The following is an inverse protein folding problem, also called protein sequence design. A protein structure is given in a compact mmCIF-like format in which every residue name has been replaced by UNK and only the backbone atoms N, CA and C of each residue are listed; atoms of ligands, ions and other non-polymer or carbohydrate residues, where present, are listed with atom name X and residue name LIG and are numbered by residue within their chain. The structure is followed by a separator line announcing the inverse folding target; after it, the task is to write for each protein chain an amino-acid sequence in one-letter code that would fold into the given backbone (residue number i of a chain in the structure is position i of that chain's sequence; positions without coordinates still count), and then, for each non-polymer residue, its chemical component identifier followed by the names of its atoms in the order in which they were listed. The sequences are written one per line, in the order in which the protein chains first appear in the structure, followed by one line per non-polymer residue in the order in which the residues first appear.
data_IF_813174038261
#
_entry.id   IF_813174038261
#
_cell.length_a   1.000
_cell.length_b   1.000
_cell.length_c   1.000
_cell.angle_alpha   90.00
_cell.angle_beta   90.00
_cell.angle_gamma   90.00
#
_symmetry.space_group_name_H-M   'P 1'
#
loop_
_entity.id
_entity.type
_entity.pdbx_description
1 polymer ?
#
# COMPACT_ATOMS: atom_id res chain seq x y z
N UNK A 1 -0.35 -5.50 -26.60
CA UNK A 1 -1.50 -4.58 -25.81
C UNK A 1 -2.20 -3.94 -26.30
N UNK A 2 -3.52 -4.25 -25.82
CA UNK A 2 -4.59 -3.60 -26.28
C UNK A 2 -4.51 -2.28 -25.84
N UNK A 3 -4.90 -0.99 -26.41
CA UNK A 3 -4.96 0.27 -25.84
C UNK A 3 -5.78 0.11 -24.61
N UNK A 4 -6.47 -0.69 -24.51
CA UNK A 4 -7.51 -0.13 -22.62
C UNK A 4 -6.27 -0.95 -21.97
N UNK A 5 -5.41 -1.47 -21.95
CA UNK A 5 -4.29 -2.12 -20.87
C UNK A 5 -3.47 -1.03 -20.73
N UNK A 6 -3.33 -0.04 -21.38
CA UNK A 6 -2.10 0.93 -21.62
C UNK A 6 -2.68 2.19 -20.63
N UNK A 7 -4.34 2.09 -20.92
CA UNK A 7 -5.04 4.03 -20.62
C UNK A 7 -4.86 3.96 -18.79
N UNK A 8 -3.79 5.14 -18.74
CA UNK A 8 -4.05 5.45 -17.30
C UNK A 8 -5.65 5.86 -16.73
N UNK A 9 -5.08 5.66 -15.59
CA UNK A 9 -6.42 5.82 -14.72
C UNK A 9 -6.49 6.97 -13.32
N UNK A 10 -6.87 8.00 -13.66
CA UNK A 10 -7.35 8.85 -12.16
C UNK A 10 -8.30 8.42 -11.08
N UNK A 11 -8.04 8.31 -10.13
CA UNK A 11 -9.12 7.97 -8.88
C UNK A 11 -9.11 9.27 -8.23
N UNK A 12 -10.14 10.57 -8.82
CA UNK A 12 -10.01 12.20 -8.35
C UNK A 12 -10.62 11.98 -7.36
N UNK A 13 -9.61 12.11 -6.57
CA UNK A 13 -9.82 12.15 -4.78
C UNK A 13 -9.89 13.77 -4.18
N UNK A 14 -9.30 14.49 -4.96
CA UNK A 14 -8.77 16.04 -4.18
C UNK A 14 -7.90 17.01 -5.15
N UNK A 15 -8.16 16.48 -7.03
CA UNK A 15 -7.72 17.36 -7.76
C UNK A 15 -6.15 17.73 -7.76
N UNK A 16 -5.43 16.99 -7.57
CA UNK A 16 -4.31 16.80 -7.56
C UNK A 16 -3.33 16.24 -8.40
N UNK A 17 -4.13 15.85 -9.05
CA UNK A 17 -3.47 14.90 -10.19
C UNK A 17 -4.27 15.71 -11.66
N UNK A 18 -2.79 16.43 -12.35
CA UNK A 18 -3.31 17.05 -13.02
C UNK A 18 -3.37 16.19 -14.45
N UNK A 19 -3.71 16.85 -15.76
CA UNK A 19 -4.23 16.33 -16.81
C UNK A 19 -3.77 15.16 -17.47
N UNK A 20 -3.59 14.17 -18.16
CA UNK A 20 -3.15 13.30 -18.37
C UNK A 20 -3.57 12.64 -19.94
N UNK A 21 -2.82 12.59 -20.65
CA UNK A 21 -3.35 12.14 -22.28
C UNK A 21 -3.77 10.83 -22.49
N UNK A 22 -5.24 10.87 -22.78
CA UNK A 22 -5.78 9.42 -23.14
C UNK A 22 -6.55 8.66 -21.55
N UNK A 23 -5.90 9.53 -20.84
CA UNK A 23 -6.42 9.29 -19.25
C UNK A 23 -8.13 8.84 -18.91
N UNK A 24 -8.51 8.03 -18.08
CA UNK A 24 -10.15 7.62 -17.44
C UNK A 24 -9.69 8.47 -16.36
N UNK A 25 -10.26 9.49 -15.99
CA UNK A 25 -10.46 10.23 -14.84
C UNK A 25 -11.94 9.96 -13.71
N UNK A 26 -11.89 9.22 -12.78
CA UNK A 26 -13.08 8.84 -11.86
C UNK A 26 -13.52 10.17 -11.34
N UNK A 27 -14.65 10.82 -11.16
CA UNK A 27 -14.64 11.88 -10.67
C UNK A 27 -15.29 11.14 -8.64
N UNK A 28 -14.43 11.81 -7.94
CA UNK A 28 -14.60 11.14 -6.23
C UNK A 28 -14.14 11.90 -5.54
N UNK A 29 -14.27 13.24 -5.87
CA UNK A 29 -13.89 14.81 -5.09
C UNK A 29 -15.12 14.52 -4.09
N UNK A 30 -15.94 13.83 -3.67
CA UNK A 30 -17.15 13.94 -2.65
C UNK A 30 -16.47 13.14 -1.88
N UNK A 31 -15.84 12.03 -1.98
CA UNK A 31 -14.98 10.91 -0.60
C UNK A 31 -14.14 11.85 0.05
N UNK A 32 -13.85 12.76 -0.58
CA UNK A 32 -11.91 13.49 0.22
C UNK A 32 -12.13 13.69 1.33
N UNK A 33 -12.76 14.01 2.31
CA UNK A 33 -12.51 14.61 3.90
C UNK A 33 -13.29 13.06 4.30
N UNK A 34 -14.07 12.17 3.79
CA UNK A 34 -14.22 11.10 4.40
C UNK A 34 -13.50 9.49 4.18
N UNK A 35 -12.14 9.46 3.92
CA UNK A 35 -11.27 8.88 3.14
C UNK A 35 -9.50 9.70 3.52
N UNK A 36 -9.67 11.00 3.84
CA UNK A 36 -8.65 11.76 3.70
C UNK A 36 -7.38 10.99 4.95
N UNK A 37 -6.35 10.90 4.79
CA UNK A 37 -5.64 10.19 5.73
C UNK A 37 -5.84 8.97 6.53
N UNK A 38 -7.26 8.31 5.92
CA UNK A 38 -7.69 7.28 6.91
C UNK A 38 -8.78 7.11 7.20
N UNK A 39 -9.77 5.98 7.40
CA UNK A 39 -11.21 5.81 7.65
C UNK A 39 -11.34 4.57 8.24
N UNK A 40 -12.77 4.55 8.50
CA UNK A 40 -13.56 3.02 9.41
C UNK A 40 -13.70 2.09 7.69
N UNK A 41 -13.39 1.02 8.41
CA UNK A 41 -13.46 -0.21 7.57
C UNK A 41 -15.05 -0.14 6.73
N UNK A 42 -15.98 0.44 7.41
CA UNK A 42 -16.97 0.45 6.56
C UNK A 42 -16.97 1.21 5.16
N UNK A 43 -16.65 2.49 5.82
CA UNK A 43 -16.42 3.86 4.92
C UNK A 43 -15.41 3.49 3.97
N UNK A 44 -14.35 2.74 3.67
CA UNK A 44 -13.40 1.88 3.09
C UNK A 44 -14.31 1.00 2.44
N UNK A 45 -14.62 0.05 2.45
CA UNK A 45 -16.26 -0.71 1.98
C UNK A 45 -17.29 0.44 1.16
N UNK A 46 -17.64 1.08 1.28
CA UNK A 46 -18.51 1.98 0.45
C UNK A 46 -17.76 2.34 -0.27
N UNK A 47 -16.90 3.18 0.00
CA UNK A 47 -15.63 3.84 -1.34
C UNK A 47 -15.23 2.76 -2.37
N UNK A 48 -14.89 1.90 -1.63
CA UNK A 48 -14.37 0.46 -2.47
C UNK A 48 -15.79 -0.17 -3.58
N UNK A 49 -16.60 0.06 -3.27
CA UNK A 49 -17.68 -0.06 -4.15
C UNK A 49 -17.99 0.47 -5.49
N UNK A 50 -17.50 1.71 -4.65
CA UNK A 50 -17.87 2.98 -5.45
C UNK A 50 -16.95 3.35 -7.01
N UNK A 51 -15.20 2.36 -6.46
CA UNK A 51 -14.41 2.39 -7.36
C UNK A 51 -14.69 1.69 -8.38
N UNK A 52 -15.54 0.60 -7.63
CA UNK A 52 -15.45 -1.10 -8.03
C UNK A 52 -16.06 -0.68 -9.71
N UNK A 53 -16.90 -0.22 -9.57
CA UNK A 53 -18.32 -0.18 -10.41
C UNK A 53 -18.01 1.01 -11.61
N UNK A 54 -17.25 1.50 -11.46
CA UNK A 54 -16.34 2.56 -12.14
C UNK A 54 -14.89 2.16 -12.64
N UNK A 55 -14.42 1.03 -12.40
CA UNK A 55 -12.83 1.50 -12.80
C UNK A 55 -12.70 -0.15 -13.98
N UNK A 56 -12.64 0.15 -15.04
CA UNK A 56 -12.51 -0.81 -16.33
C UNK A 56 -11.59 -2.26 -15.78
N UNK A 57 -12.09 -3.36 -16.18
CA UNK A 57 -10.88 -4.78 -15.88
C UNK A 57 -10.34 -4.61 -16.53
N UNK A 58 -9.68 -3.68 -17.19
CA UNK A 58 -8.12 -3.55 -17.58
C UNK A 58 -7.91 -2.10 -17.96
N UNK A 59 -6.77 -1.86 -16.90
CA UNK A 59 -6.58 -0.34 -17.41
C UNK A 59 -4.84 -0.38 -17.38
N UNK A 60 -4.34 0.56 -17.36
CA UNK A 60 -2.85 0.44 -17.12
C UNK A 60 -2.89 1.45 -15.88
N UNK A 61 -1.74 1.89 -15.37
CA UNK A 61 -1.24 3.02 -14.00
C UNK A 61 -2.18 3.54 -13.56
N UNK A 62 -2.66 3.49 -12.26
CA UNK A 62 -3.75 4.17 -11.67
C UNK A 62 -2.95 4.87 -10.48
N UNK A 63 -4.02 6.11 -10.79
CA UNK A 63 -2.92 7.63 -9.92
C UNK A 63 -4.13 7.83 -9.08
N UNK A 64 -3.98 7.99 -7.56
CA UNK A 64 -5.35 8.24 -6.59
C UNK A 64 -5.01 9.26 -5.86
N UNK A 65 -4.35 10.58 -6.21
CA UNK A 65 -4.54 11.61 -5.53
C UNK A 65 -3.16 12.12 -4.84
N UNK A 66 -3.22 12.85 -3.96
CA UNK A 66 -1.54 13.12 -3.36
C UNK A 66 -1.59 12.34 -2.37
N UNK A 67 0.10 12.12 -1.51
CA UNK A 67 0.03 11.10 -0.34
C UNK A 67 -1.04 11.18 0.55
N UNK A 68 -1.92 11.53 0.71
CA UNK A 68 -3.11 11.69 1.99
C UNK A 68 -3.68 10.53 1.83
N UNK A 69 -4.11 10.26 0.40
CA UNK A 69 -4.93 9.16 0.01
C UNK A 69 -3.95 7.40 -0.53
N UNK A 70 -2.64 7.26 -0.20
CA UNK A 70 -2.18 6.15 -0.66
C UNK A 70 -2.45 5.28 0.30
N UNK A 71 -3.13 5.07 1.79
CA UNK A 71 -3.62 4.10 1.91
C UNK A 71 -4.94 3.21 1.10
N UNK A 72 -5.14 3.85 -0.08
CA UNK A 72 -5.82 3.34 -0.94
C UNK A 72 -5.50 2.19 -1.88
N UNK A 73 -4.16 2.43 -2.16
CA UNK A 73 -3.34 1.17 -2.43
C UNK A 73 -3.81 -0.55 -2.31
N UNK A 74 -4.16 -0.47 -0.99
CA UNK A 74 -4.98 -1.75 -0.07
C UNK A 74 -6.14 -1.92 -1.37
N UNK A 75 -7.20 -1.25 -1.65
CA UNK A 75 -8.18 -1.43 -2.66
C UNK A 75 -7.84 -2.11 -4.34
N UNK A 76 -6.45 -1.40 -4.46
CA UNK A 76 -5.98 -1.73 -5.84
C UNK A 76 -5.22 -2.88 -5.85
N UNK A 77 -4.80 -2.84 -5.04
CA UNK A 77 -4.28 -4.25 -4.73
C UNK A 77 -4.75 -5.46 -4.45
N UNK A 78 -5.77 -5.53 -3.78
CA UNK A 78 -7.18 -6.79 -3.57
C UNK A 78 -8.13 -6.32 -5.02
N UNK A 79 -8.45 -5.88 -5.61
CA UNK A 79 -8.64 -5.78 -7.08
C UNK A 79 -7.52 -6.74 -7.78
N UNK A 80 -6.64 -6.33 -7.74
CA UNK A 80 -5.43 -6.85 -8.80
C UNK A 80 -5.63 -8.05 -8.35
N UNK A 81 -5.39 -9.09 -6.76
CA UNK A 81 -5.50 -10.26 -6.79
C UNK A 81 -7.04 -10.62 -7.11
N UNK A 82 -8.26 -10.64 -6.98
CA UNK A 82 -8.85 -10.88 -7.46
C UNK A 82 -9.52 -11.22 -9.02
N UNK A 83 -8.43 -10.57 -9.66
CA UNK A 83 -8.74 -10.74 -11.01
C UNK A 83 -7.56 -11.59 -11.49
N UNK A 84 -6.21 -11.71 -10.88
CA UNK A 84 -5.29 -12.57 -11.11
C UNK A 84 -5.20 -13.78 -10.79
N UNK A 85 -5.33 -13.87 -9.31
CA UNK A 85 -5.12 -15.20 -8.72
C UNK A 85 -6.14 -16.14 -9.44
N UNK A 86 -7.69 -15.71 -10.45
CA UNK A 86 -7.75 -16.81 -10.70
C UNK A 86 -7.37 -17.44 -12.05
N UNK A 87 -6.63 -16.79 -12.79
CA UNK A 87 -5.55 -17.24 -13.78
C UNK A 87 -4.16 -17.85 -13.42
N UNK A 88 -3.48 -17.97 -12.38
CA UNK A 88 -2.25 -18.45 -12.20
C UNK A 88 -1.61 -18.86 -11.31
N UNK A 89 -2.51 -19.16 -10.26
CA UNK A 89 -1.77 -20.23 -8.80
C UNK A 89 -0.61 -19.46 -8.58
N UNK A 90 -0.06 -18.28 -8.65
CA UNK A 90 1.17 -18.09 -7.94
C UNK A 90 0.63 -16.95 -6.94
N UNK A 91 1.34 -16.99 -5.96
CA UNK A 91 1.06 -15.88 -5.23
C UNK A 91 1.66 -14.43 -5.60
N UNK A 92 1.41 -13.52 -5.00
CA UNK A 92 1.52 -11.87 -5.78
C UNK A 92 2.78 -11.48 -4.63
N UNK A 93 3.72 -10.90 -5.02
CA UNK A 93 4.81 -10.10 -4.19
C UNK A 93 4.08 -9.00 -4.58
N UNK A 94 4.72 -8.05 -3.83
CA UNK A 94 3.98 -6.44 -3.85
C UNK A 94 5.12 -5.54 -3.35
N UNK A 95 5.72 -4.72 -3.79
CA UNK A 95 6.99 -3.55 -3.52
C UNK A 95 6.25 -2.44 -3.92
N UNK A 96 6.49 -1.66 -2.32
CA UNK A 96 5.67 -0.43 -1.75
C UNK A 96 7.18 0.83 -1.97
N UNK A 97 7.24 1.38 -2.87
CA UNK A 97 8.32 2.72 -2.51
C UNK A 97 7.67 3.59 -1.47
N UNK A 98 8.47 3.95 -0.27
CA UNK A 98 7.96 4.57 0.78
C UNK A 98 9.05 4.63 1.99
N UNK A 99 8.94 6.04 2.61
CA UNK A 99 9.81 6.54 3.30
C UNK A 99 9.51 5.78 5.06
N UNK A 100 7.77 5.59 4.81
CA UNK A 100 7.62 4.93 6.31
C UNK A 100 6.68 3.34 5.89
N UNK A 101 6.48 2.67 7.33
CA UNK A 101 6.27 1.42 6.84
C UNK A 101 5.05 0.61 7.05
N UNK A 102 4.55 1.87 6.86
CA UNK A 102 3.23 1.83 6.51
C UNK A 102 2.22 0.28 7.36
N UNK A 103 2.73 0.10 8.75
CA UNK A 103 2.33 -1.05 9.33
C UNK A 103 1.59 -0.55 10.56
N UNK A 104 1.60 0.22 10.97
CA UNK A 104 1.12 0.78 12.32
C UNK A 104 -0.17 0.07 12.64
N UNK A 105 0.01 -0.26 14.14
CA UNK A 105 -1.39 -0.64 15.14
C UNK A 105 -2.76 0.39 14.66
N UNK A 106 -3.42 0.19 14.10
CA UNK A 106 -4.86 0.55 14.06
C UNK A 106 -5.69 -0.42 13.35
N UNK A 107 -6.71 -0.87 14.85
CA UNK A 107 -7.70 -1.87 14.38
C UNK A 107 -8.98 -1.14 14.27
N UNK A 108 -8.95 -0.09 14.57
CA UNK A 108 -10.63 0.53 13.84
C UNK A 108 -10.96 0.63 12.32
N UNK A 109 -10.26 0.82 11.61
CA UNK A 109 -9.80 1.33 9.71
C UNK A 109 -8.99 1.15 9.37
N UNK A 110 -8.81 2.15 8.18
CA UNK A 110 -7.38 1.85 7.45
C UNK A 110 -6.76 3.62 7.80
N UNK A 111 -5.34 3.76 7.56
CA UNK A 111 -4.71 4.98 7.26
C UNK A 111 -4.02 4.57 7.01
N UNK A 112 -3.18 5.59 6.35
CA UNK A 112 -1.91 5.93 5.38
C UNK A 112 -1.20 5.18 5.79
N UNK A 113 -0.70 5.36 7.47
CA UNK A 113 0.75 4.45 8.31
C UNK A 113 0.10 2.90 8.31
N UNK A 114 -0.63 2.97 8.31
CA UNK A 114 -1.23 1.31 8.73
C UNK A 114 -1.93 0.40 7.42
N UNK A 115 -2.16 0.45 6.35
CA UNK A 115 -2.91 -0.36 5.63
C UNK A 115 -1.88 -1.63 4.77
N UNK A 116 -0.25 -1.47 5.08
CA UNK A 116 0.83 -2.58 4.42
C UNK A 116 0.40 -3.82 5.00
N UNK A 117 0.40 -3.77 6.12
CA UNK A 117 -0.52 -5.09 7.14
C UNK A 117 -1.24 -5.80 6.29
N UNK A 118 -2.44 -5.52 6.11
CA UNK A 118 -3.39 -5.69 5.61
C UNK A 118 -3.24 -6.63 4.37
N UNK A 119 -2.61 -5.85 3.09
CA UNK A 119 -2.05 -6.66 2.18
C UNK A 119 -1.06 -7.75 2.39
N UNK A 120 -0.02 -7.64 3.13
CA UNK A 120 1.13 -8.79 3.36
C UNK A 120 0.36 -10.02 4.21
N UNK A 121 -1.01 -9.89 5.23
CA UNK A 121 -1.59 -11.07 5.61
C UNK A 121 -2.69 -11.31 4.03
N UNK A 122 -2.92 -10.73 3.41
CA UNK A 122 -4.16 -11.63 2.68
C UNK A 122 -2.95 -12.75 2.16
N UNK A 123 -4.01 -14.02 1.72
CA UNK A 123 -3.55 -15.33 1.49
C UNK A 123 -2.71 -15.37 0.03
N UNK A 124 -3.37 -14.63 -0.46
CA UNK A 124 -2.70 -14.40 -2.55
C UNK A 124 -1.37 -13.97 -2.11
N UNK A 125 -0.72 -13.06 -0.95
CA UNK A 125 0.30 -12.51 -0.92
C UNK A 125 1.33 -13.08 -0.42
N UNK A 126 2.24 -13.56 -1.27
CA UNK A 126 3.68 -14.58 -0.75
C UNK A 126 4.54 -12.99 0.08
N UNK A 127 4.58 -12.17 -0.44
CA UNK A 127 5.57 -10.99 0.25
C UNK A 127 5.14 -9.94 -0.16
N UNK A 128 5.89 -8.72 0.95
CA UNK A 128 5.39 -7.11 0.91
C UNK A 128 6.63 -6.86 0.91
N UNK A 129 7.77 -6.04 -0.06
CA UNK A 129 8.51 -5.25 0.31
C UNK A 129 8.53 -3.81 0.45
N UNK A 130 8.56 -3.33 1.68
CA UNK A 130 8.34 -1.88 2.04
C UNK A 130 10.21 -1.39 1.53
N UNK A 131 10.05 -0.63 0.41
CA UNK A 131 11.54 0.16 0.51
C UNK A 131 11.71 1.76 0.05
N UNK A 132 13.17 1.90 0.84
CA UNK A 132 13.11 3.81 1.16
C UNK A 132 12.78 4.59 2.29
N UNK A 133 12.38 3.18 3.09
CA UNK A 133 12.85 3.48 4.61
C UNK A 133 13.53 4.48 5.08
N UNK A 134 13.12 5.80 5.49
CA UNK A 134 14.10 6.92 5.92
C UNK A 134 13.55 7.34 7.41
N UNK A 135 12.25 6.94 7.59
CA UNK A 135 11.67 7.40 8.89
C UNK A 135 12.11 6.36 10.21
N UNK A 136 12.50 6.58 11.29
CA UNK A 136 12.55 6.67 12.53
C UNK A 136 11.54 5.56 13.40
N UNK A 137 10.28 5.69 12.10
CA UNK A 137 9.28 4.41 12.69
C UNK A 137 9.77 2.89 13.32
N UNK A 138 10.48 2.47 11.91
CA UNK A 138 10.85 1.53 12.30
C UNK A 138 12.17 0.95 13.48
N UNK A 139 12.46 2.20 14.07
CA UNK A 139 13.65 2.47 14.88
C UNK A 139 13.11 1.69 16.48
N UNK A 140 14.52 1.60 17.35
CA UNK A 140 13.75 0.64 18.77
C UNK A 140 12.92 1.50 19.41
N UNK A 141 12.42 2.66 19.42
CA UNK A 141 11.49 3.77 19.92
C UNK A 141 10.36 3.70 19.59
N UNK A 142 10.03 2.88 18.50
CA UNK A 142 8.83 2.63 17.71
C UNK A 142 8.10 1.56 16.89
N UNK A 143 9.30 0.47 17.59
CA UNK A 143 8.96 -0.93 17.17
C UNK A 143 7.46 -1.43 17.81
N UNK A 144 6.83 -0.71 18.64
CA UNK A 144 5.89 -1.25 19.49
C UNK A 144 4.67 -0.81 18.74
N UNK A 145 4.73 0.09 17.69
CA UNK A 145 3.22 1.03 17.28
C UNK A 145 3.65 0.08 15.94
N UNK A 146 4.00 -0.86 15.52
CA UNK A 146 3.81 -1.64 14.58
C UNK A 146 3.49 -2.92 14.98
N UNK A 147 2.68 -3.55 13.65
CA UNK A 147 2.40 -5.08 13.87
C UNK A 147 3.45 -6.00 13.72
N UNK A 148 3.87 -6.67 14.75
CA UNK A 148 4.83 -8.00 14.25
C UNK A 148 4.63 -9.08 13.55
N UNK A 149 3.44 -9.30 13.25
CA UNK A 149 2.63 -10.04 12.75
C UNK A 149 3.71 -10.87 11.83
N UNK A 150 3.37 -9.43 10.64
CA UNK A 150 3.46 -9.84 9.18
C UNK A 150 5.19 -10.23 9.32
N UNK A 151 6.23 -9.42 10.00
CA UNK A 151 7.51 -9.49 10.07
C UNK A 151 7.99 -11.19 10.81
N UNK A 152 7.03 -11.48 11.61
CA UNK A 152 7.55 -12.81 12.11
C UNK A 152 7.17 -14.05 11.23
N UNK A 153 5.81 -13.83 10.39
CA UNK A 153 5.42 -14.64 9.38
C UNK A 153 6.39 -14.80 8.04
N UNK A 154 7.10 -14.11 7.96
CA UNK A 154 7.75 -13.48 6.63
C UNK A 154 7.61 -13.29 5.97
N UNK A 155 6.43 -12.67 6.19
CA UNK A 155 5.14 -12.01 4.84
C UNK A 155 5.92 -10.89 4.56
N UNK A 156 6.85 -9.73 5.15
CA UNK A 156 6.70 -8.25 5.20
C UNK A 156 8.11 -8.14 5.14
N UNK A 157 8.61 -7.58 4.89
CA UNK A 157 10.26 -7.12 4.74
C UNK A 157 10.78 -5.42 4.68
N UNK A 158 10.92 -4.83 5.55
CA UNK A 158 11.76 -3.49 5.38
C UNK A 158 13.41 -3.01 4.54
N UNK A 159 13.30 -2.26 3.60
CA UNK A 159 14.52 -1.80 3.41
C UNK A 159 14.79 0.05 3.40
N UNK A 160 15.84 -0.27 4.51
CA UNK A 160 16.15 1.89 4.84
C UNK A 160 17.41 2.01 4.69
N UNK A 161 17.19 3.26 4.97
CA UNK A 161 18.47 3.99 4.65
C UNK A 161 18.82 4.55 6.03
N UNK A 162 20.13 4.65 6.55
CA UNK A 162 20.06 5.82 7.64
C UNK A 162 19.54 5.56 9.28
N UNK A 163 18.37 4.31 8.93
CA UNK A 163 17.95 3.47 10.20
C UNK A 163 18.50 3.06 11.31
N UNK A 164 18.70 3.09 12.06
CA UNK A 164 19.23 2.04 13.10
C UNK A 164 18.14 1.11 13.68
N UNK A 165 18.21 -0.63 12.90
CA UNK A 165 17.32 -1.35 12.87
C UNK A 165 17.94 -2.71 14.06
N UNK A 166 18.97 -2.36 14.52
CA UNK A 166 20.11 -3.24 15.17
C UNK A 166 19.30 -4.20 17.00
N UNK A 167 17.79 -3.63 16.78
CA UNK A 167 16.83 -3.72 18.25
C UNK A 167 16.53 -5.37 17.43
N UNK A 168 16.01 -5.67 16.19
CA UNK A 168 15.74 -6.29 15.36
C UNK A 168 15.94 -7.61 15.57
N UNK A 169 17.47 -7.88 15.09
CA UNK A 169 18.21 -9.13 15.70
C UNK A 169 18.15 -9.56 17.17
N UNK A 170 18.01 -8.47 18.44
CA UNK A 170 17.60 -9.40 19.34
C UNK A 170 16.50 -9.73 19.61
N UNK A 171 15.30 -9.25 18.97
CA UNK A 171 13.66 -9.64 18.52
C UNK A 171 13.52 -10.84 17.61
N UNK A 172 14.65 -11.44 17.20
CA UNK A 172 14.43 -12.74 15.90
C UNK A 172 13.94 -12.16 14.76
N UNK A 173 13.94 -10.46 14.31
CA UNK A 173 13.91 -9.91 13.12
C UNK A 173 14.37 -10.03 11.88
N UNK A 174 15.50 -10.19 12.31
CA UNK A 174 16.53 -10.01 11.68
C UNK A 174 16.36 -9.73 10.21
N UNK A 175 16.04 -10.97 9.83
CA UNK A 175 15.46 -11.64 8.52
C UNK A 175 14.59 -10.45 7.66
N UNK A 176 14.00 -9.77 8.44
CA UNK A 176 12.59 -8.49 8.04
C UNK A 176 13.09 -7.30 8.02
N UNK A 177 14.40 -7.01 8.05
CA UNK A 177 14.83 -5.78 8.35
C UNK A 177 16.66 -5.84 7.12
N UNK A 178 16.48 -5.08 6.33
CA UNK A 178 17.66 -4.44 5.32
C UNK A 178 17.89 -3.26 4.98
N UNK A 179 18.98 -3.38 5.23
CA UNK A 179 19.98 -1.59 4.95
C UNK A 179 20.31 -1.66 3.80
N UNK A 180 20.07 -0.57 3.03
CA UNK A 180 21.22 -0.20 2.11
C UNK A 180 21.95 0.46 2.32
N UNK A 181 23.13 0.14 2.12
CA UNK A 181 24.51 1.13 2.16
C UNK A 181 24.22 1.73 1.13
N UNK A 182 24.80 3.03 2.16
CA UNK A 182 25.07 4.53 1.70
C UNK A 182 25.58 4.21 0.23
N UNK A 183 24.79 4.98 -0.61
CA UNK A 183 25.35 4.94 -2.25
C UNK A 183 26.16 6.08 -1.74
N UNK A 184 27.30 6.70 -0.88
CA UNK A 184 28.06 7.87 -1.51
C UNK A 184 28.50 7.90 -2.73
#
# INVERSE_FOLDING_TARGET
MSRAAQQPVVLDVDGSVGPLDDELRLPLLDWQESIRFGCTLARYGAFRAAVQRQLPDTHGTVLMGSGDFHHLSWLLIERSIERHAFNAGKPLRVVVLDNHPDNMLFPWGVHCGSWVRRVAMHPAVSHVHVAGITSTDIGARHAWENYSQPLRAGKLSYWSAGVDTGWAEKKGLANAFHSFANVS
#
